data_IF_947434515429
#
_entry.id   IF_947434515429
#
_cell.length_a   1.000
_cell.length_b   1.000
_cell.length_c   1.000
_cell.angle_alpha   90.00
_cell.angle_beta   90.00
_cell.angle_gamma   90.00
#
_symmetry.space_group_name_H-M   'P 1'
#
loop_
_entity.id
_entity.type
_entity.pdbx_description
1 polymer ?
#
# COMPACT_ATOMS: atom_id res chain seq x y z
N UNK A 1 22.65 -2.13 23.23
CA UNK A 1 21.66 -3.14 21.97
C UNK A 1 21.45 -4.50 22.43
N UNK A 2 20.08 -4.67 23.03
CA UNK A 2 19.64 -5.72 23.60
C UNK A 2 19.94 -7.15 23.11
N UNK A 3 19.83 -8.08 23.49
CA UNK A 3 20.25 -9.49 23.33
C UNK A 3 18.82 -10.02 23.25
N UNK A 4 18.51 -11.04 21.59
CA UNK A 4 16.90 -11.34 21.73
C UNK A 4 16.69 -12.81 22.14
N UNK A 5 17.66 -13.58 22.87
CA UNK A 5 18.05 -14.44 23.62
C UNK A 5 18.06 -14.45 25.05
N UNK A 6 18.49 -13.71 25.29
CA UNK A 6 18.52 -13.58 27.02
C UNK A 6 18.19 -11.96 27.73
N UNK A 7 17.51 -11.15 26.23
CA UNK A 7 17.55 -9.99 26.72
C UNK A 7 18.28 -8.85 27.76
N UNK A 8 19.49 -9.48 27.73
CA UNK A 8 20.39 -8.21 28.55
C UNK A 8 21.04 -7.54 27.42
N UNK A 9 20.98 -6.75 28.21
CA UNK A 9 21.79 -4.76 27.27
C UNK A 9 23.02 -5.22 27.52
N UNK A 10 23.80 -4.86 26.42
CA UNK A 10 24.83 -5.23 25.85
C UNK A 10 25.77 -3.54 25.24
N UNK A 11 26.49 -3.19 26.13
CA UNK A 11 26.96 -1.45 25.18
C UNK A 11 27.86 -1.85 24.51
N UNK A 12 28.47 -0.75 23.57
CA UNK A 12 29.61 -0.96 22.52
C UNK A 12 30.71 -1.92 22.42
N UNK A 13 31.29 -1.49 23.95
CA UNK A 13 32.45 -1.85 24.82
C UNK A 13 32.34 -3.21 24.78
N UNK A 14 31.00 -4.00 25.35
CA UNK A 14 31.14 -5.66 25.65
C UNK A 14 30.73 -5.88 25.01
N UNK A 15 30.61 -5.82 23.67
CA UNK A 15 30.14 -6.36 22.30
C UNK A 15 31.38 -6.69 21.52
N UNK A 16 32.35 -5.57 21.79
CA UNK A 16 33.44 -5.85 20.97
C UNK A 16 34.74 -6.63 21.88
N UNK A 17 34.73 -6.78 23.06
CA UNK A 17 35.06 -7.23 23.98
C UNK A 17 35.24 -8.72 24.00
N UNK A 18 33.35 -9.32 23.54
CA UNK A 18 33.03 -10.36 23.72
C UNK A 18 32.65 -11.28 22.09
N UNK A 19 33.36 -10.07 21.20
CA UNK A 19 34.02 -10.42 19.64
C UNK A 19 32.18 -10.30 19.20
N UNK A 20 31.42 -9.65 18.91
CA UNK A 20 30.17 -10.00 18.50
C UNK A 20 29.42 -10.45 19.30
N UNK A 21 29.59 -11.06 20.66
CA UNK A 21 28.22 -11.70 21.10
C UNK A 21 27.94 -11.02 22.54
N UNK A 22 27.18 -11.98 22.86
CA UNK A 22 26.09 -11.22 24.27
C UNK A 22 26.91 -11.54 25.54
N UNK A 23 27.34 -10.96 26.41
CA UNK A 23 27.99 -10.63 27.64
C UNK A 23 27.79 -11.58 28.66
N UNK A 24 26.39 -12.05 28.47
CA UNK A 24 25.70 -12.70 29.53
C UNK A 24 25.46 -13.90 29.07
N UNK A 25 24.86 -14.10 27.84
CA UNK A 25 24.68 -16.04 27.01
C UNK A 25 25.46 -16.70 26.21
N UNK A 26 26.57 -15.70 25.54
CA UNK A 26 27.21 -15.90 25.05
C UNK A 26 26.66 -15.92 23.13
N UNK A 27 25.38 -15.51 22.86
CA UNK A 27 24.88 -15.55 21.87
C UNK A 27 25.01 -14.34 20.89
N UNK A 28 25.43 -15.18 19.80
CA UNK A 28 26.48 -14.03 18.35
C UNK A 28 25.01 -13.12 18.28
N UNK A 29 25.45 -11.55 17.64
CA UNK A 29 24.55 -11.01 17.14
C UNK A 29 24.41 -11.01 15.55
N UNK A 30 23.17 -11.09 14.97
CA UNK A 30 23.06 -11.18 14.17
C UNK A 30 23.53 -9.85 12.84
N UNK A 31 23.16 -9.00 13.37
CA UNK A 31 23.11 -7.32 12.82
C UNK A 31 23.27 -6.25 14.10
N UNK A 32 24.41 -5.67 13.57
CA UNK A 32 24.89 -4.90 14.97
C UNK A 32 25.12 -3.30 13.56
N UNK A 33 24.75 -2.11 14.11
CA UNK A 33 25.03 -1.05 13.34
C UNK A 33 25.84 -0.42 13.48
N UNK A 34 26.65 -0.46 14.68
CA UNK A 34 28.05 -0.10 14.61
C UNK A 34 28.58 -0.89 13.95
N UNK A 35 28.83 -2.11 13.56
CA UNK A 35 29.47 -2.78 12.43
C UNK A 35 28.70 -2.73 11.56
N UNK A 36 28.37 -1.78 10.83
CA UNK A 36 27.49 -1.50 9.14
C UNK A 36 25.81 -2.34 8.86
N UNK A 37 25.23 -2.67 10.18
CA UNK A 37 24.43 -3.23 9.76
C UNK A 37 23.29 -2.08 9.97
N UNK A 38 22.02 -2.04 9.38
CA UNK A 38 20.83 -1.18 9.07
C UNK A 38 20.38 -1.17 10.56
N UNK A 39 19.93 -1.60 11.10
CA UNK A 39 19.27 -2.39 12.22
C UNK A 39 19.81 -3.26 13.48
N UNK A 40 19.12 -3.35 14.37
CA UNK A 40 19.66 -4.83 15.46
C UNK A 40 18.62 -5.76 15.54
N UNK A 41 19.35 -6.96 16.26
CA UNK A 41 18.57 -7.96 16.42
C UNK A 41 17.17 -8.03 16.65
N UNK A 42 16.95 -7.02 17.45
CA UNK A 42 15.88 -6.55 18.17
C UNK A 42 14.79 -6.52 17.20
N UNK A 43 15.27 -5.28 16.53
CA UNK A 43 14.90 -4.48 15.48
C UNK A 43 13.82 -5.60 14.27
N UNK A 44 14.76 -6.58 13.97
CA UNK A 44 14.46 -7.89 12.92
C UNK A 44 13.52 -8.70 13.36
N UNK A 45 13.66 -9.06 14.69
CA UNK A 45 12.93 -10.16 15.52
C UNK A 45 11.34 -9.81 15.78
N UNK A 46 11.25 -8.49 15.94
CA UNK A 46 10.01 -7.47 15.90
C UNK A 46 9.41 -7.18 14.71
N UNK A 47 10.45 -7.70 13.41
CA UNK A 47 9.47 -7.08 12.55
C UNK A 47 8.95 -8.23 12.12
N UNK A 48 9.86 -9.45 12.36
CA UNK A 48 9.17 -11.25 11.65
C UNK A 48 7.86 -11.31 12.82
N UNK A 49 7.86 -10.78 14.00
CA UNK A 49 7.24 -11.14 15.02
C UNK A 49 5.55 -10.41 14.50
N UNK A 50 5.86 -9.28 14.02
CA UNK A 50 4.97 -8.09 13.56
C UNK A 50 4.33 -8.81 12.39
N UNK A 51 5.33 -8.44 11.53
CA UNK A 51 4.45 -9.32 10.21
C UNK A 51 3.67 -10.53 9.99
N UNK A 52 3.87 -11.52 10.75
CA UNK A 52 3.47 -12.71 10.98
C UNK A 52 2.41 -12.87 11.97
N UNK A 53 1.99 -11.73 13.05
CA UNK A 53 1.01 -11.56 13.95
C UNK A 53 1.26 -12.49 14.56
N UNK A 54 2.63 -12.35 15.45
CA UNK A 54 3.15 -14.02 16.21
C UNK A 54 3.11 -15.06 16.34
N UNK A 55 3.84 -15.26 14.88
CA UNK A 55 3.51 -16.53 13.81
C UNK A 55 2.40 -17.15 14.00
N UNK A 56 1.17 -16.41 13.67
CA UNK A 56 0.42 -17.20 12.89
C UNK A 56 -0.14 -17.24 11.69
N UNK A 57 0.46 -16.32 11.00
CA UNK A 57 0.33 -15.90 9.76
C UNK A 57 1.61 -15.88 8.73
N UNK A 58 1.71 -16.42 7.59
CA UNK A 58 2.44 -16.59 6.70
C UNK A 58 2.69 -15.56 5.92
N UNK A 59 3.57 -15.11 5.34
CA UNK A 59 3.86 -14.08 4.69
C UNK A 59 5.05 -14.37 3.39
N UNK A 60 4.86 -13.34 2.62
CA UNK A 60 5.98 -13.44 1.27
C UNK A 60 7.44 -12.77 1.72
N UNK A 61 8.30 -13.07 1.09
CA UNK A 61 9.48 -11.94 1.59
C UNK A 61 9.23 -10.80 1.31
N UNK A 62 8.54 -10.86 -0.07
CA UNK A 62 8.31 -9.67 -0.49
C UNK A 62 7.25 -8.17 0.43
N UNK A 63 6.31 -9.12 1.09
CA UNK A 63 5.91 -8.17 2.27
C UNK A 63 6.75 -8.00 3.19
N UNK A 64 7.20 -8.93 3.65
CA UNK A 64 8.64 -8.47 4.62
C UNK A 64 9.71 -7.38 3.84
N UNK A 65 10.18 -7.15 3.00
CA UNK A 65 10.57 -6.00 2.30
C UNK A 65 9.98 -4.93 2.39
N UNK A 66 8.65 -4.91 2.32
CA UNK A 66 7.59 -3.19 2.40
C UNK A 66 8.04 -3.23 3.68
N UNK A 67 7.88 -3.99 4.54
CA UNK A 67 7.91 -3.44 6.02
C UNK A 67 8.84 -3.19 6.49
N UNK A 68 9.89 -3.70 5.76
CA UNK A 68 11.05 -3.02 6.52
C UNK A 68 11.74 -1.70 6.22
N UNK A 69 11.23 -1.34 4.74
CA UNK A 69 11.26 -0.28 4.24
C UNK A 69 10.96 0.89 4.73
N UNK A 70 9.31 0.38 4.76
CA UNK A 70 8.57 1.27 5.65
C UNK A 70 9.42 1.58 7.14
N UNK A 71 9.68 0.41 7.87
CA UNK A 71 10.10 0.71 9.31
C UNK A 71 11.49 1.68 9.22
N UNK A 72 12.24 1.52 8.40
CA UNK A 72 13.63 2.15 8.23
C UNK A 72 13.68 3.79 7.91
N UNK A 73 12.64 3.54 6.74
CA UNK A 73 12.72 4.98 6.15
C UNK A 73 11.29 6.15 7.11
N UNK A 74 10.88 5.07 7.94
CA UNK A 74 9.69 5.93 8.57
C UNK A 74 10.22 7.45 9.67
N UNK A 75 11.74 7.60 10.05
CA UNK A 75 12.19 7.81 11.33
C UNK A 75 13.03 9.11 11.02
N UNK A 76 12.31 9.93 9.88
CA UNK A 76 12.39 11.53 9.68
C UNK A 76 11.40 12.32 10.77
N UNK A 77 11.78 12.99 11.63
CA UNK A 77 11.14 13.68 12.20
C UNK A 77 10.30 15.26 11.70
N UNK A 78 9.28 15.08 11.86
CA UNK A 78 8.23 16.08 11.54
C UNK A 78 7.04 16.62 12.64
N UNK A 79 7.53 16.88 13.48
CA UNK A 79 6.58 17.47 14.48
C UNK A 79 6.88 19.02 15.39
N UNK A 80 8.44 19.35 15.04
CA UNK A 80 8.77 20.82 15.79
C UNK A 80 8.77 21.75 14.66
N UNK A 81 8.63 21.50 13.25
CA UNK A 81 8.96 22.46 12.15
C UNK A 81 7.80 23.28 12.17
N UNK A 82 6.46 22.68 11.63
CA UNK A 82 5.16 22.67 11.53
C UNK A 82 4.63 23.96 12.50
N UNK A 83 4.73 23.66 13.75
CA UNK A 83 4.23 24.54 14.93
C UNK A 83 5.62 25.89 15.21
N UNK A 84 6.49 25.70 15.08
CA UNK A 84 7.74 27.19 14.79
C UNK A 84 7.10 27.98 13.40
N UNK A 85 6.89 27.39 12.69
CA UNK A 85 6.74 28.62 10.97
C UNK A 85 5.12 29.10 11.10
N UNK A 86 4.34 28.43 11.95
CA UNK A 86 2.74 28.82 11.94
C UNK A 86 3.02 30.17 12.86
N UNK A 87 3.88 29.92 14.38
CA UNK A 87 3.82 31.04 15.47
C UNK A 87 4.65 31.77 15.11
N UNK A 88 5.74 31.72 14.19
CA UNK A 88 7.10 33.11 13.16
C UNK A 88 6.36 33.49 12.66
N UNK A 89 4.94 33.34 11.41
CA UNK A 89 4.43 34.04 10.53
C UNK A 89 3.67 34.91 11.23
N UNK A 90 2.58 34.50 12.22
CA UNK A 90 1.72 34.80 13.14
C UNK A 90 2.14 36.11 14.16
N UNK A 91 3.55 36.62 14.89
CA UNK A 91 4.26 37.13 15.59
C UNK A 91 5.18 38.39 15.27
N UNK A 92 5.04 39.27 13.98
CA UNK A 92 5.49 40.09 13.88
C UNK A 92 5.61 41.23 13.30
N UNK A 93 5.26 42.81 13.85
CA UNK A 93 4.55 43.76 13.34
C UNK A 93 5.21 44.33 12.16
N UNK A 94 6.08 44.28 11.36
CA UNK A 94 6.96 44.94 10.47
C UNK A 94 7.04 44.37 9.10
N UNK A 95 6.38 44.54 8.05
CA UNK A 95 6.74 44.47 6.42
C UNK A 95 7.21 44.10 6.25
N UNK A 96 8.48 44.47 6.72
CA UNK A 96 9.71 43.65 5.81
C UNK A 96 10.20 42.22 5.79
N UNK A 97 10.20 42.12 7.32
CA UNK A 97 10.84 41.01 7.77
C UNK A 97 9.95 39.65 7.49
N UNK A 98 8.62 40.09 7.74
CA UNK A 98 7.50 39.45 7.40
C UNK A 98 7.21 38.80 6.19
N UNK A 99 6.90 39.35 5.39
CA UNK A 99 7.15 39.18 3.90
C UNK A 99 7.96 37.95 3.16
N UNK A 100 9.56 38.00 3.79
CA UNK A 100 10.61 36.87 3.66
C UNK A 100 10.45 35.96 4.16
N UNK A 101 9.68 35.93 5.46
CA UNK A 101 9.71 34.69 6.54
C UNK A 101 8.36 33.79 5.78
N UNK A 102 7.09 34.40 5.26
CA UNK A 102 6.24 33.72 4.79
C UNK A 102 7.12 33.26 2.89
N UNK A 103 7.57 33.77 2.09
CA UNK A 103 8.08 33.21 1.28
C UNK A 103 9.02 31.99 1.63
N UNK A 104 10.24 32.33 2.10
CA UNK A 104 10.47 31.26 2.61
C UNK A 104 9.56 30.14 3.40
N UNK A 105 9.16 30.05 4.32
CA UNK A 105 7.89 29.00 4.60
C UNK A 105 7.07 28.42 3.40
N UNK A 106 7.02 29.23 2.35
CA UNK A 106 6.47 28.84 1.20
C UNK A 106 6.96 28.19 0.12
N UNK A 107 8.31 28.61 0.27
CA UNK A 107 8.94 27.74 -0.62
C UNK A 107 9.75 26.58 -0.47
N UNK A 108 10.06 26.44 1.32
CA UNK A 108 10.04 24.93 1.79
C UNK A 108 9.02 23.85 1.84
N UNK A 109 7.40 24.67 2.23
CA UNK A 109 6.63 24.22 1.98
C UNK A 109 6.46 23.27 0.76
N UNK A 110 6.64 24.20 -0.21
CA UNK A 110 5.75 23.66 -1.46
C UNK A 110 6.96 22.76 -2.03
N UNK A 111 8.63 22.65 -1.65
CA UNK A 111 9.37 22.17 -2.22
C UNK A 111 9.29 20.58 -1.79
N UNK A 112 8.64 20.45 0.00
CA UNK A 112 9.25 19.36 0.96
C UNK A 112 7.54 18.61 0.37
N UNK A 113 6.26 19.17 0.33
CA UNK A 113 5.14 18.36 -0.57
C UNK A 113 5.29 17.56 -2.18
N UNK A 114 6.34 17.84 -2.86
CA UNK A 114 6.23 17.18 -3.82
C UNK A 114 7.72 16.96 -3.67
N UNK A 115 8.54 16.45 -2.37
CA UNK A 115 9.45 15.69 -2.28
C UNK A 115 9.54 14.12 -2.48
N UNK A 116 10.55 13.37 -3.67
CA UNK A 116 10.67 12.12 -3.66
C UNK A 116 11.11 11.74 -1.94
N UNK A 117 11.85 11.89 -1.63
CA UNK A 117 12.47 11.52 -0.56
C UNK A 117 11.68 11.67 0.84
N UNK A 118 10.22 12.00 1.07
CA UNK A 118 9.39 12.10 1.80
C UNK A 118 8.53 11.55 1.67
N UNK A 119 7.76 11.08 2.70
CA UNK A 119 6.29 9.68 3.35
C UNK A 119 5.51 10.54 2.48
N UNK A 120 4.46 10.22 1.88
CA UNK A 120 3.13 10.18 2.17
C UNK A 120 2.40 11.06 2.58
N UNK A 121 2.46 11.18 3.94
CA UNK A 121 1.73 11.79 4.90
C UNK A 121 2.37 12.77 5.47
N UNK A 122 3.96 13.41 5.46
CA UNK A 122 4.97 14.11 5.23
C UNK A 122 4.27 15.19 4.10
N UNK A 123 4.58 15.06 3.19
CA UNK A 123 3.94 15.48 2.01
C UNK A 123 2.52 16.19 2.09
N UNK A 124 1.73 15.47 2.32
CA UNK A 124 0.20 15.63 2.59
C UNK A 124 0.21 17.03 3.70
N UNK A 125 0.86 16.90 5.04
CA UNK A 125 0.64 17.43 6.08
C UNK A 125 1.63 19.06 5.49
N UNK A 126 2.65 19.28 4.90
CA UNK A 126 2.93 20.67 3.82
C UNK A 126 1.99 20.83 2.71
N UNK A 127 1.14 19.87 1.68
CA UNK A 127 0.47 20.43 1.35
C UNK A 127 -0.83 20.85 2.03
N UNK A 128 -1.20 20.84 3.22
CA UNK A 128 -2.19 21.01 3.90
C UNK A 128 -1.73 22.42 4.51
N UNK A 129 -0.62 22.37 4.85
CA UNK A 129 -0.28 23.87 5.63
C UNK A 129 -0.49 24.72 4.46
N UNK A 130 -0.19 24.48 3.39
CA UNK A 130 0.10 25.57 2.29
C UNK A 130 -1.66 26.21 1.90
N UNK A 131 -2.65 25.27 1.99
CA UNK A 131 -3.79 25.48 2.18
C UNK A 131 -4.50 26.36 3.38
N UNK A 132 -3.99 26.10 4.49
CA UNK A 132 -4.19 26.77 6.09
C UNK A 132 -3.31 28.08 5.82
N UNK A 133 -2.54 28.17 5.07
CA UNK A 133 -1.46 29.59 5.15
C UNK A 133 -2.62 30.42 3.59
N UNK A 134 -2.90 29.58 2.80
CA UNK A 134 -3.55 30.42 2.12
C UNK A 134 -5.34 30.88 2.62
N UNK A 135 -5.67 30.45 3.12
CA UNK A 135 -6.75 30.41 3.65
C UNK A 135 -6.51 31.47 5.18
N UNK A 136 -5.71 31.33 6.17
CA UNK A 136 -5.75 32.70 6.77
C UNK A 136 -4.54 33.78 6.29
N UNK A 137 -4.08 34.00 5.15
CA UNK A 137 -4.01 35.18 3.76
C UNK A 137 -5.33 36.06 3.69
N UNK A 138 -6.12 34.86 3.46
CA UNK A 138 -7.56 35.42 3.32
C UNK A 138 -8.44 35.91 3.99
N UNK A 139 -7.88 35.69 5.40
CA UNK A 139 -8.85 35.68 6.31
C UNK A 139 -8.30 37.30 6.59
N UNK A 140 -6.76 37.27 7.20
CA UNK A 140 -6.22 38.51 7.09
C UNK A 140 -6.12 39.68 6.49
N UNK A 141 -6.17 39.34 4.91
CA UNK A 141 -6.52 40.60 4.32
C UNK A 141 -7.95 41.33 4.19
N UNK A 142 -8.89 40.33 4.55
CA UNK A 142 -10.55 40.62 4.98
C UNK A 142 -10.49 41.32 5.85
N UNK A 143 -10.24 40.94 7.08
CA UNK A 143 -9.68 42.36 8.33
C UNK A 143 -9.45 43.13 8.26
N UNK A 144 -7.96 43.24 7.53
CA UNK A 144 -7.25 43.99 7.13
C UNK A 144 -8.02 45.64 6.66
N UNK A 145 -8.43 44.98 5.41
CA UNK A 145 -9.64 45.86 4.53
C UNK A 145 -10.75 46.45 4.94
N UNK A 146 -11.62 45.97 5.98
CA UNK A 146 -12.47 46.24 6.74
C UNK A 146 -11.91 47.50 7.82
N UNK A 147 -10.96 46.75 8.37
CA UNK A 147 -10.24 47.97 9.83
C UNK A 147 -9.66 48.94 9.01
N UNK A 148 -9.15 49.14 7.83
CA UNK A 148 -8.40 50.20 7.56
C UNK A 148 -8.77 51.07 6.38
N UNK A 149 -9.82 50.90 6.61
CA UNK A 149 -10.92 51.65 5.25
C UNK A 149 -10.54 52.63 4.49
N UNK A 150 -9.31 54.16 4.50
CA UNK A 150 -9.54 54.69 3.69
C UNK A 150 -8.74 54.43 2.62
N UNK A 151 -9.43 53.99 1.78
CA UNK A 151 -9.18 53.18 0.75
C UNK A 151 -8.48 54.44 -0.54
N UNK A 152 -6.99 54.20 -0.52
CA UNK A 152 -6.39 54.72 -1.69
C UNK A 152 -6.06 53.47 -2.62
N UNK A 153 -6.15 54.00 -4.01
CA UNK A 153 -5.69 53.07 -4.66
C UNK A 153 -5.18 51.99 -4.83
N UNK A 154 -4.01 52.42 -3.95
CA UNK A 154 -2.58 51.29 -3.09
C UNK A 154 -3.42 50.08 -2.23
N UNK A 155 -3.90 50.91 -1.63
CA UNK A 155 -4.80 49.74 -0.73
C UNK A 155 -5.79 48.90 -1.05
N UNK A 156 -6.08 49.50 -2.48
CA UNK A 156 -6.97 48.52 -2.93
C UNK A 156 -6.41 47.44 -3.90
N UNK A 157 -5.62 47.63 -4.41
CA UNK A 157 -4.60 46.87 -5.46
C UNK A 157 -3.91 45.96 -4.64
N UNK A 158 -3.16 45.95 -2.86
CA UNK A 158 -3.02 45.13 -2.09
C UNK A 158 -4.06 44.42 -1.70
N UNK A 159 -5.20 44.80 -1.62
CA UNK A 159 -6.40 43.72 -1.30
C UNK A 159 -6.57 42.70 -2.21
N UNK A 160 -6.71 43.25 -3.79
CA UNK A 160 -6.65 41.94 -4.77
C UNK A 160 -5.25 41.28 -4.56
N UNK A 161 -4.42 41.89 -4.77
CA UNK A 161 -3.07 40.69 -4.78
C UNK A 161 -3.19 39.95 -3.24
N UNK A 162 -3.56 40.17 -2.45
CA UNK A 162 -3.51 39.40 -1.52
C UNK A 162 -4.91 38.54 -1.74
N UNK A 163 -5.97 38.58 -2.23
CA UNK A 163 -6.56 37.24 -2.46
C UNK A 163 -6.52 36.32 -3.76
N UNK A 164 -5.79 36.80 -4.54
CA UNK A 164 -5.22 36.52 -5.51
C UNK A 164 -4.22 35.30 -5.23
N UNK A 165 -3.41 35.86 -4.56
CA UNK A 165 -2.59 35.16 -3.69
C UNK A 165 -3.07 34.28 -2.57
N UNK A 166 -3.94 34.17 -1.82
CA UNK A 166 -4.32 33.14 -0.93
C UNK A 166 -5.31 32.09 -2.04
N UNK A 167 -6.23 32.72 -2.81
CA UNK A 167 -6.85 31.55 -3.76
C UNK A 167 -5.50 30.57 -4.37
N UNK A 168 -5.14 31.01 -4.76
CA UNK A 168 -3.72 30.75 -5.45
C UNK A 168 -3.01 29.46 -4.34
N UNK A 169 -2.66 29.85 -3.84
CA UNK A 169 -2.12 28.73 -2.28
C UNK A 169 -3.14 27.59 -2.15
N UNK A 170 -4.24 28.10 -1.86
CA UNK A 170 -5.33 26.72 -1.83
C UNK A 170 -5.35 26.82 -2.68
N UNK A 171 -5.35 26.45 -3.96
CA UNK A 171 -5.49 26.11 -5.35
C UNK A 171 -4.26 25.15 -5.65
N UNK A 172 -2.89 25.74 -5.59
CA UNK A 172 -1.84 24.88 -5.79
C UNK A 172 -1.81 23.45 -4.35
N UNK A 173 -2.26 24.18 -3.42
CA UNK A 173 -1.91 23.13 -1.90
C UNK A 173 -2.92 21.87 -2.35
N UNK A 174 -4.29 21.91 -2.95
CA UNK A 174 -5.43 20.90 -3.16
C UNK A 174 -4.75 20.39 -4.38
N UNK A 175 -4.59 20.84 -5.54
CA UNK A 175 -3.49 20.53 -6.53
C UNK A 175 -2.29 19.25 -6.21
N UNK A 176 -1.38 20.07 -5.03
CA UNK A 176 -0.54 18.82 -4.37
C UNK A 176 -1.13 17.79 -3.90
N UNK A 177 -2.20 17.71 -3.60
CA UNK A 177 -2.91 16.82 -2.43
C UNK A 177 -3.61 15.42 -3.42
N UNK A 178 -4.01 16.13 -4.32
CA UNK A 178 -4.69 15.25 -5.95
C UNK A 178 -2.99 14.84 -6.37
N UNK A 179 -2.34 15.69 -6.57
CA UNK A 179 -1.34 14.60 -7.79
C UNK A 179 -0.30 13.75 -6.99
N UNK A 180 -0.39 13.38 -5.54
CA UNK A 180 0.32 12.44 -4.85
C UNK A 180 0.51 10.98 -5.41
N UNK A 181 -0.43 10.60 -6.43
CA UNK A 181 -0.47 9.21 -6.88
C UNK A 181 0.52 9.24 -7.67
N UNK A 182 0.95 10.39 -8.45
CA UNK A 182 1.83 10.22 -9.36
C UNK A 182 3.26 10.28 -8.80
N UNK A 183 3.80 10.65 -7.39
CA UNK A 183 5.02 10.48 -6.62
C UNK A 183 5.51 9.64 -6.00
N UNK A 184 6.32 8.73 -6.89
CA UNK A 184 7.05 7.42 -6.40
C UNK A 184 7.60 7.17 -5.53
N UNK A 185 7.68 6.28 -3.98
CA UNK A 185 8.32 6.52 -3.25
C UNK A 185 10.07 5.37 -3.87
N UNK A 186 11.06 6.11 -3.70
CA UNK A 186 11.53 5.13 -3.81
C UNK A 186 12.59 4.20 -2.75
N UNK A 187 12.54 2.57 -3.27
CA UNK A 187 12.94 1.67 -2.62
C UNK A 187 14.18 1.92 -1.98
N UNK A 188 14.93 2.06 -0.68
CA UNK A 188 16.30 2.26 -0.57
C UNK A 188 17.26 1.13 -0.46
N UNK A 189 16.39 -0.31 -0.44
CA UNK A 189 16.69 -1.56 -0.33
C UNK A 189 16.60 -2.54 -1.89
N UNK A 190 17.15 -3.41 -1.87
CA UNK A 190 16.97 -4.45 -2.98
C UNK A 190 16.11 -5.52 -2.32
N UNK A 191 15.35 -6.33 -3.11
CA UNK A 191 14.97 -7.45 -2.54
C UNK A 191 16.02 -7.93 -2.38
N UNK A 192 17.09 -8.38 -2.62
CA UNK A 192 18.24 -9.63 -2.38
C UNK A 192 19.09 -8.83 -1.30
N UNK A 193 18.78 -7.62 -0.81
CA UNK A 193 19.53 -7.41 0.53
C UNK A 193 18.55 -8.07 1.96
N UNK A 194 17.12 -8.26 1.23
CA UNK A 194 16.02 -8.92 2.28
C UNK A 194 16.39 -10.54 2.52
N UNK A 195 16.65 -11.12 1.83
CA UNK A 195 17.12 -12.42 1.42
C UNK A 195 18.87 -12.59 2.43
N UNK A 196 19.63 -11.76 2.12
CA UNK A 196 20.68 -12.22 3.13
C UNK A 196 20.64 -11.47 4.48
N UNK A 197 19.57 -10.65 5.04
CA UNK A 197 19.63 -10.66 5.82
C UNK A 197 18.63 -11.51 6.77
N UNK A 198 17.62 -12.34 5.95
CA UNK A 198 16.93 -13.52 6.44
C UNK A 198 18.04 -14.50 6.70
N UNK A 199 18.14 -14.72 5.78
CA UNK A 199 20.08 -16.26 5.75
C UNK A 199 20.42 -15.98 6.90
N UNK A 200 21.43 -14.94 6.59
CA UNK A 200 21.98 -14.39 8.09
C UNK A 200 21.29 -14.35 9.59
N UNK A 201 19.75 -14.01 9.87
CA UNK A 201 18.95 -14.27 10.77
C UNK A 201 18.97 -15.63 11.11
N UNK A 202 18.66 -16.36 10.09
CA UNK A 202 18.32 -17.96 10.72
C UNK A 202 20.13 -19.01 10.72
N UNK A 203 20.68 -18.45 10.38
CA UNK A 203 22.06 -19.10 10.83
C UNK A 203 22.12 -18.67 12.25
N UNK A 204 21.76 -17.74 13.03
CA UNK A 204 22.21 -17.29 13.89
C UNK A 204 20.60 -17.97 15.49
N UNK A 205 19.83 -17.58 14.80
CA UNK A 205 18.72 -17.72 15.44
C UNK A 205 17.92 -18.76 15.25
N UNK A 206 17.87 -19.63 14.35
CA UNK A 206 17.01 -20.81 13.85
C UNK A 206 16.52 -20.29 12.22
N UNK A 207 15.49 -21.24 12.12
CA UNK A 207 14.61 -21.07 10.64
C UNK A 207 13.61 -19.83 11.13
N UNK A 208 12.95 -19.26 9.88
CA UNK A 208 11.80 -18.70 10.01
C UNK A 208 10.93 -18.83 8.99
N UNK A 209 9.98 -19.96 10.28
CA UNK A 209 8.79 -21.27 9.62
C UNK A 209 7.68 -20.36 8.87
N UNK A 210 7.44 -19.19 9.09
CA UNK A 210 6.36 -18.33 8.63
C UNK A 210 6.84 -17.56 7.36
N UNK A 211 7.72 -17.61 6.53
CA UNK A 211 8.46 -17.15 5.51
C UNK A 211 8.53 -17.61 4.49
N UNK A 212 7.14 -17.49 2.99
CA UNK A 212 7.27 -18.18 2.60
C UNK A 212 8.70 -18.64 1.18
N UNK A 213 8.63 -19.49 0.90
CA UNK A 213 9.77 -19.62 -0.24
C UNK A 213 9.28 -19.30 -1.66
N UNK A 214 10.05 -18.63 -2.35
CA UNK A 214 9.59 -18.63 -3.69
C UNK A 214 8.83 -19.73 -4.38
N UNK A 215 7.51 -19.26 -5.43
CA UNK A 215 7.18 -20.05 -6.10
C UNK A 215 7.89 -20.52 -6.92
N UNK A 216 8.15 -22.35 -6.54
CA UNK A 216 8.58 -22.50 -7.70
C UNK A 216 8.02 -23.21 -8.71
N UNK A 217 8.00 -23.59 -10.30
CA UNK A 217 7.57 -24.89 -10.90
C UNK A 217 7.59 -26.26 -10.15
N UNK A 218 6.02 -26.61 -9.74
CA UNK A 218 6.34 -27.92 -9.49
C UNK A 218 6.08 -28.94 -10.79
N UNK A 219 7.66 -29.86 -11.22
CA UNK A 219 7.57 -29.93 -12.53
C UNK A 219 6.18 -31.29 -12.51
N UNK A 220 6.44 -31.98 -11.08
CA UNK A 220 5.83 -33.31 -11.15
C UNK A 220 4.83 -33.46 -10.35
N UNK A 221 3.38 -33.87 -11.03
CA UNK A 221 2.02 -34.14 -10.59
C UNK A 221 2.01 -35.06 -9.02
N UNK A 222 1.76 -34.16 -8.07
CA UNK A 222 1.82 -35.24 -6.58
C UNK A 222 0.29 -35.84 -7.23
N UNK A 223 0.69 -37.29 -6.46
CA UNK A 223 -0.82 -38.18 -6.32
C UNK A 223 -1.44 -36.81 -5.84
N UNK A 224 -2.73 -36.48 -6.51
CA UNK A 224 -3.81 -35.54 -5.85
C UNK A 224 -4.60 -36.60 -5.05
N UNK A 225 -4.21 -35.65 -3.48
CA UNK A 225 -4.97 -36.25 -2.25
C UNK A 225 -6.68 -36.53 -2.66
N UNK A 226 -7.23 -37.99 -2.32
CA UNK A 226 -8.01 -38.09 -2.47
C UNK A 226 -9.54 -37.07 -2.00
N UNK A 227 -9.10 -36.15 -0.94
CA UNK A 227 -9.39 -35.35 -0.15
C UNK A 227 -9.66 -34.18 -1.24
N UNK A 228 -8.91 -33.98 -2.31
CA UNK A 228 -9.56 -32.44 -3.33
C UNK A 228 -10.41 -32.72 -4.07
N UNK A 229 -10.24 -34.38 -4.54
CA UNK A 229 -11.32 -34.82 -5.60
C UNK A 229 -13.03 -34.97 -5.12
N UNK A 230 -12.75 -34.91 -3.71
CA UNK A 230 -14.04 -34.65 -2.92
C UNK A 230 -14.76 -33.49 -2.35
N UNK A 231 -13.84 -32.35 -2.41
CA UNK A 231 -14.16 -31.34 -2.68
C UNK A 231 -15.27 -30.44 -4.09
N UNK A 232 -16.50 -30.22 -3.64
CA UNK A 232 -16.64 -29.49 -4.84
C UNK A 232 -17.06 -28.08 -4.58
N UNK A 233 -16.08 -27.26 -5.44
CA UNK A 233 -15.88 -25.93 -5.32
C UNK A 233 -16.60 -24.89 -5.97
N UNK A 234 -17.62 -24.47 -4.88
CA UNK A 234 -18.51 -23.42 -5.27
C UNK A 234 -17.66 -22.12 -6.18
N UNK A 235 -16.45 -21.79 -5.54
CA UNK A 235 -16.28 -20.74 -5.82
C UNK A 235 -14.58 -20.94 -6.01
N UNK A 236 -13.94 -19.96 -6.81
CA UNK A 236 -12.22 -19.43 -7.30
C UNK A 236 -12.08 -18.81 -7.39
N UNK A 237 -11.06 -18.03 -6.28
CA UNK A 237 -10.53 -16.82 -6.45
C UNK A 237 -9.09 -17.24 -7.47
N UNK A 238 -9.31 -16.29 -8.13
CA UNK A 238 -8.17 -16.32 -9.29
C UNK A 238 -6.86 -15.06 -8.86
N UNK A 239 -5.30 -15.39 -9.00
CA UNK A 239 -4.38 -13.82 -8.02
C UNK A 239 -3.60 -13.92 -9.44
N UNK A 240 -3.29 -12.69 -9.71
CA UNK A 240 -2.38 -12.14 -9.92
C UNK A 240 -1.20 -12.88 -10.72
N UNK A 241 -0.65 -13.33 -9.55
CA UNK A 241 0.62 -13.79 -9.09
C UNK A 241 0.70 -15.28 -8.63
N UNK A 242 1.29 -15.64 -8.50
CA UNK A 242 1.54 -17.47 -7.79
C UNK A 242 1.85 -16.62 -6.68
N UNK A 243 2.77 -15.59 -6.40
CA UNK A 243 3.07 -15.71 -5.03
C UNK A 243 1.89 -15.16 -3.64
N UNK A 244 0.82 -14.55 -4.52
CA UNK A 244 -0.02 -13.94 -3.53
C UNK A 244 -1.13 -15.34 -4.00
N UNK A 245 -1.17 -16.59 -4.45
CA UNK A 245 -1.73 -17.36 -4.35
C UNK A 245 -1.52 -18.52 -3.67
N UNK A 246 0.38 -18.67 -3.95
CA UNK A 246 0.58 -19.77 -2.39
C UNK A 246 0.65 -19.02 -1.33
N UNK A 247 0.66 -17.19 -1.20
CA UNK A 247 0.10 -17.12 0.36
C UNK A 247 -1.25 -16.73 0.73
N UNK A 248 -2.26 -17.15 0.22
CA UNK A 248 -3.62 -17.45 0.41
C UNK A 248 -3.58 -18.87 0.64
N UNK A 249 -3.33 -20.24 0.33
CA UNK A 249 -3.33 -20.99 0.31
C UNK A 249 -2.48 -21.63 1.89
N UNK A 250 -0.96 -20.99 2.14
CA UNK A 250 -0.41 -20.62 3.58
C UNK A 250 -1.15 -20.84 4.21
N UNK A 251 -1.80 -19.68 4.08
CA UNK A 251 -3.23 -19.36 5.42
C UNK A 251 -4.30 -19.92 5.48
N UNK A 252 -4.51 -20.69 4.76
CA UNK A 252 -5.45 -22.06 4.87
C UNK A 252 -6.61 -21.39 4.33
N UNK A 253 -6.90 -20.13 2.88
CA UNK A 253 -7.83 -19.61 2.93
C UNK A 253 -8.98 -20.41 2.03
N UNK A 254 -7.93 -21.03 1.42
CA UNK A 254 -9.24 -22.33 0.33
C UNK A 254 -9.85 -22.95 1.19
N UNK A 255 -9.84 -23.79 2.57
CA UNK A 255 -10.43 -24.60 2.97
C UNK A 255 -11.19 -23.38 4.19
N UNK A 256 -10.95 -22.28 4.76
CA UNK A 256 -11.89 -21.59 5.58
C UNK A 256 -13.29 -21.21 4.59
N UNK A 257 -12.74 -20.92 3.67
CA UNK A 257 -13.99 -20.53 2.76
C UNK A 257 -14.33 -21.47 1.86
N UNK A 258 -14.42 -22.33 1.66
CA UNK A 258 -14.81 -23.42 0.85
C UNK A 258 -14.44 -23.13 -0.85
N UNK A 259 -12.91 -22.53 -1.09
CA UNK A 259 -12.62 -22.19 -2.41
C UNK A 259 -11.56 -22.74 -2.94
N UNK A 260 -11.65 -22.63 -4.28
CA UNK A 260 -10.10 -22.70 -5.14
C UNK A 260 -9.24 -21.70 -4.63
N UNK A 261 -8.21 -21.86 -4.98
CA UNK A 261 -7.30 -20.47 -4.73
C UNK A 261 -6.21 -21.08 -6.17
N UNK A 262 -6.05 -20.32 -7.61
CA UNK A 262 -5.27 -19.88 -8.59
C UNK A 262 -4.61 -19.07 -8.69
N UNK A 263 -3.71 -19.00 -9.35
CA UNK A 263 -3.11 -17.94 -10.24
C UNK A 263 -3.22 -17.74 -11.26
N UNK A 264 -2.96 -16.63 -12.30
CA UNK A 264 -3.37 -16.29 -13.85
C UNK A 264 -2.03 -17.42 -14.26
N UNK A 265 -0.96 -17.80 -14.18
CA UNK A 265 -0.80 -18.53 -14.51
C UNK A 265 -0.48 -19.83 -14.67
N UNK A 266 -1.24 -20.25 -13.65
CA UNK A 266 -2.15 -21.67 -13.55
C UNK A 266 -1.17 -22.32 -12.64
N UNK A 267 -0.27 -21.76 -11.42
CA UNK A 267 -0.01 -21.83 -9.88
C UNK A 267 -1.38 -22.62 -9.08
N UNK A 268 -1.45 -23.65 -8.40
CA UNK A 268 -0.52 -24.30 -8.29
C UNK A 268 -0.49 -25.44 -9.41
N UNK A 269 0.71 -25.60 -10.02
CA UNK A 269 0.89 -26.38 -11.30
C UNK A 269 0.50 -27.67 -11.93
N UNK A 270 0.84 -28.39 -10.34
CA UNK A 270 0.45 -30.35 -10.23
C UNK A 270 -0.95 -29.92 -10.22
N UNK A 271 -1.87 -29.19 -9.66
CA UNK A 271 -3.19 -29.64 -9.76
C UNK A 271 -4.43 -28.88 -10.37
N UNK A 272 -3.49 -28.24 -11.47
CA UNK A 272 -4.19 -27.08 -12.19
C UNK A 272 -4.82 -27.29 -13.27
N UNK A 273 -4.81 -28.29 -13.98
CA UNK A 273 -5.54 -28.99 -14.66
C UNK A 273 -7.05 -29.65 -13.93
N UNK A 274 -6.75 -30.84 -12.99
CA UNK A 274 -8.18 -31.10 -12.37
C UNK A 274 -9.04 -30.04 -11.68
N UNK A 275 -8.21 -29.03 -10.69
CA UNK A 275 -8.91 -27.75 -10.45
C UNK A 275 -9.98 -27.47 -11.76
N UNK A 276 -9.14 -26.97 -12.86
CA UNK A 276 -10.18 -26.13 -13.90
C UNK A 276 -10.95 -27.32 -14.78
N UNK A 277 -10.71 -28.52 -14.46
CA UNK A 277 -12.07 -29.68 -15.33
C UNK A 277 -13.07 -29.17 -14.06
N UNK A 278 -13.15 -29.34 -12.66
CA UNK A 278 -14.32 -29.31 -11.79
C UNK A 278 -14.74 -27.92 -11.77
N UNK A 279 -14.49 -26.70 -11.65
CA UNK A 279 -14.65 -25.82 -11.91
C UNK A 279 -15.52 -25.48 -13.01
N UNK A 280 -14.89 -25.40 -14.21
CA UNK A 280 -16.04 -25.85 -15.66
C UNK A 280 -17.13 -26.58 -15.52
N UNK A 281 -17.14 -27.22 -14.90
CA UNK A 281 -18.02 -28.33 -14.59
C UNK A 281 -19.08 -27.81 -13.40
N UNK A 282 -19.06 -26.80 -13.21
CA UNK A 282 -19.93 -25.75 -12.13
C UNK A 282 -20.67 -24.70 -13.00
N UNK A 283 -21.84 -24.72 -13.66
CA UNK A 283 -22.21 -23.60 -13.81
C UNK A 283 -23.00 -22.58 -13.10
N UNK A 284 -23.13 -22.98 -11.58
CA UNK A 284 -23.08 -22.07 -10.31
C UNK A 284 -21.87 -21.19 -9.66
N UNK A 285 -21.03 -21.76 -10.50
CA UNK A 285 -19.20 -21.07 -10.27
C UNK A 285 -19.47 -19.48 -10.04
N UNK A 286 -19.11 -19.11 -8.72
CA UNK A 286 -18.58 -17.43 -8.01
C UNK A 286 -17.08 -17.17 -8.73
N UNK A 287 -16.64 -17.16 -9.69
CA UNK A 287 -15.00 -16.37 -10.07
C UNK A 287 -14.24 -15.11 -8.90
N UNK A 288 -13.58 -15.03 -8.58
CA UNK A 288 -13.48 -14.02 -7.90
C UNK A 288 -11.89 -13.63 -8.26
N UNK A 289 -11.36 -12.05 -9.22
CA UNK A 289 -10.33 -11.88 -9.31
C UNK A 289 -9.77 -11.24 -8.53
N UNK A 290 -8.24 -11.53 -8.02
CA UNK A 290 -7.72 -10.57 -6.71
C UNK A 290 -6.12 -10.63 -7.61
N UNK A 291 -5.75 -8.99 -7.60
CA UNK A 291 -4.71 -8.55 -8.48
C UNK A 291 -4.40 -7.31 -7.67
N UNK A 292 -2.81 -7.04 -8.31
CA UNK A 292 -2.13 -5.96 -7.91
C UNK A 292 -3.12 -4.40 -8.92
N UNK A 293 -2.95 -3.24 -8.53
CA UNK A 293 -3.01 -1.89 -9.20
C UNK A 293 -2.08 -1.89 -10.68
N UNK A 294 -1.51 -3.18 -11.48
CA UNK A 294 -0.90 -3.22 -12.56
C UNK A 294 -1.70 -3.12 -14.02
N UNK A 295 -0.85 -3.40 -15.02
CA UNK A 295 -1.36 -3.24 -16.02
C UNK A 295 -1.91 -4.56 -16.64
N UNK A 296 -1.01 -5.95 -15.90
CA UNK A 296 -1.51 -6.54 -15.68
C UNK A 296 -2.49 -7.07 -14.66
N UNK A 297 -2.46 -6.37 -14.06
CA UNK A 297 -4.20 -7.12 -12.77
C UNK A 297 -4.97 -6.07 -13.59
N UNK A 298 -5.49 -5.49 -13.91
CA UNK A 298 -6.57 -4.76 -14.83
C UNK A 298 -6.81 -5.34 -16.18
N UNK A 299 -5.84 -5.74 -16.59
CA UNK A 299 -6.10 -7.02 -17.40
C UNK A 299 -7.02 -8.56 -17.27
N UNK A 300 -6.91 -8.47 -16.26
CA UNK A 300 -7.27 -9.87 -15.65
C UNK A 300 -8.38 -10.30 -16.23
N UNK A 301 -9.24 -9.70 -15.44
CA UNK A 301 -10.81 -9.92 -15.90
C UNK A 301 -10.79 -10.15 -17.25
N UNK A 302 -10.26 -9.43 -18.11
CA UNK A 302 -10.74 -9.57 -19.57
C UNK A 302 -9.60 -11.20 -19.79
N UNK A 303 -9.07 -11.27 -19.68
CA UNK A 303 -8.11 -12.56 -19.90
C UNK A 303 -9.28 -13.57 -19.06
N UNK A 304 -9.61 -13.83 -17.79
CA UNK A 304 -10.47 -14.51 -17.70
C UNK A 304 -11.96 -14.87 -18.62
N UNK A 305 -12.40 -13.47 -18.14
CA UNK A 305 -13.36 -13.88 -19.81
C UNK A 305 -13.24 -14.09 -21.12
N UNK A 306 -12.06 -14.31 -21.96
CA UNK A 306 -12.08 -14.56 -23.03
C UNK A 306 -10.74 -15.99 -23.32
N UNK A 307 -10.02 -16.02 -22.60
CA UNK A 307 -9.00 -16.83 -22.34
C UNK A 307 -9.83 -18.82 -22.54
N UNK A 308 -9.08 -19.62 -23.70
CA UNK A 308 -10.00 -20.99 -23.78
C UNK A 308 -9.38 -21.41 -22.60
N UNK A 309 -8.60 -21.61 -21.81
CA UNK A 309 -7.61 -22.03 -20.41
C UNK A 309 -8.63 -21.43 -19.60
N UNK A 310 -9.07 -20.70 -19.40
CA UNK A 310 -10.36 -19.89 -18.34
C UNK A 310 -11.31 -20.73 -18.68
N UNK A 311 -12.41 -19.20 -18.62
CA UNK A 311 -13.48 -19.62 -18.39
C UNK A 311 -14.38 -18.97 -19.58
N UNK A 312 -13.67 -18.88 -20.92
CA UNK A 312 -14.60 -18.66 -22.48
C UNK A 312 -15.49 -19.07 -22.68
N UNK A 313 -16.65 -18.36 -23.37
CA UNK A 313 -17.76 -19.24 -23.32
C UNK A 313 -18.71 -19.71 -22.63
N UNK A 314 -18.17 -19.70 -21.33
CA UNK A 314 -19.09 -19.40 -20.06
C UNK A 314 -19.73 -18.11 -19.84
N UNK A 315 -21.13 -17.95 -19.51
CA UNK A 315 -21.78 -16.65 -18.80
C UNK A 315 -21.35 -16.84 -17.30
N UNK A 316 -20.25 -16.87 -16.58
CA UNK A 316 -20.70 -17.22 -15.62
C UNK A 316 -20.23 -15.32 -14.73
N UNK A 317 -20.29 -15.26 -13.55
CA UNK A 317 -20.35 -13.91 -12.54
C UNK A 317 -18.21 -13.87 -12.59
N UNK A 318 -18.25 -12.92 -12.90
CA UNK A 318 -16.72 -12.80 -12.20
C UNK A 318 -16.63 -11.44 -11.70
N UNK A 319 -16.13 -11.43 -10.34
CA UNK A 319 -16.49 -10.59 -9.37
C UNK A 319 -14.55 -9.80 -9.37
N UNK A 320 -14.83 -8.45 -9.20
CA UNK A 320 -13.48 -7.78 -9.49
C UNK A 320 -13.28 -7.46 -7.80
N UNK A 321 -12.05 -8.04 -6.99
CA UNK A 321 -11.36 -7.73 -5.51
C UNK A 321 -10.42 -7.62 -5.38
N UNK A 322 -9.98 -6.61 -6.79
CA UNK A 322 -8.25 -6.43 -6.80
C UNK A 322 -8.26 -4.68 -6.93
N UNK A 323 -7.20 -4.71 -6.71
CA UNK A 323 -6.61 -3.21 -6.55
C UNK A 323 -6.47 -2.85 -8.22
N UNK A 324 -7.20 -1.62 -8.06
CA UNK A 324 -7.69 -0.68 -9.60
C UNK A 324 -6.68 0.53 -8.91
N UNK A 325 -6.74 1.64 -9.81
CA UNK A 325 -5.42 2.80 -9.90
C UNK A 325 -6.63 3.60 -9.34
N UNK A 326 -8.35 3.47 -9.45
CA UNK A 326 -9.05 4.63 -8.71
C UNK A 326 -9.10 4.34 -7.23
N UNK A 327 -8.87 3.41 -6.85
CA UNK A 327 -8.81 2.65 -5.58
C UNK A 327 -7.04 3.43 -4.67
N UNK A 328 -6.38 3.85 -5.60
CA UNK A 328 -4.36 4.58 -5.26
C UNK A 328 -4.89 5.80 -5.21
N UNK A 329 -5.71 6.42 -5.91
CA UNK A 329 -5.77 8.17 -5.77
C UNK A 329 -6.15 9.12 -4.64
N UNK A 330 -7.30 8.41 -4.40
CA UNK A 330 -7.45 8.99 -2.49
C UNK A 330 -6.65 8.57 -1.76
N UNK A 331 -6.49 7.24 -2.03
CA UNK A 331 -5.25 6.59 -0.80
C UNK A 331 -4.74 7.87 -0.32
N UNK A 332 -4.15 7.29 1.23
CA UNK A 332 -3.42 8.31 1.99
C UNK A 332 -1.81 7.31 1.97
N UNK A 333 -1.25 6.81 1.59
CA UNK A 333 -0.46 5.94 2.36
C UNK A 333 -0.30 4.98 1.51
N UNK A 334 -0.27 4.50 0.60
CA UNK A 334 -0.29 3.23 -0.71
C UNK A 334 1.35 3.64 -0.84
N UNK A 335 2.29 2.43 -0.96
CA UNK A 335 3.47 2.42 -1.86
C UNK A 335 3.10 2.31 -3.38
N UNK A 336 3.75 3.47 -3.99
CA UNK A 336 3.77 3.64 -5.47
C UNK A 336 5.03 3.66 -5.96
N UNK A 337 4.53 2.47 -6.87
CA UNK A 337 6.14 2.13 -7.59
C UNK A 337 6.00 2.53 -9.06
N UNK A 338 7.16 2.84 -10.00
CA UNK A 338 7.54 2.96 -11.12
C UNK A 338 8.16 2.24 -11.96
N UNK A 339 8.10 1.56 -12.95
CA UNK A 339 9.07 1.10 -13.87
C UNK A 339 8.62 0.53 -15.48
N UNK A 340 10.15 0.84 -16.32
CA UNK A 340 9.26 1.25 -17.74
C UNK A 340 8.67 0.02 -18.58
N UNK A 341 9.37 -1.44 -17.50
CA UNK A 341 8.34 -2.74 -18.00
C UNK A 341 6.94 -1.96 -17.77
N UNK A 342 6.80 -1.93 -16.41
CA UNK A 342 4.90 -1.73 -16.25
C UNK A 342 4.52 -0.57 -17.31
N UNK A 343 5.55 0.70 -17.87
CA UNK A 343 5.01 1.48 -18.65
C UNK A 343 4.84 0.77 -19.95
N UNK A 344 5.88 0.07 -20.12
CA UNK A 344 5.37 -0.82 -21.55
C UNK A 344 4.44 -1.41 -21.42
N UNK A 345 3.90 -2.02 -20.45
CA UNK A 345 2.84 -3.09 -20.45
C UNK A 345 1.70 -2.04 -20.28
N UNK A 346 1.15 -1.40 -19.72
CA UNK A 346 0.20 0.03 -19.98
C UNK A 346 -0.10 0.43 -20.95
N UNK A 347 0.68 0.48 -22.47
CA UNK A 347 0.42 1.24 -23.34
C UNK A 347 0.03 0.23 -24.46
N UNK A 348 0.21 -1.55 -23.91
CA UNK A 348 -0.31 -2.47 -24.58
C UNK A 348 -1.82 -3.05 -24.31
N UNK A 349 -2.13 -2.36 -23.12
CA UNK A 349 -3.73 -2.53 -22.13
C UNK A 349 -4.49 -2.94 -23.49
N UNK A 350 -5.09 -3.90 -23.80
CA UNK A 350 -6.51 -4.16 -24.57
C UNK A 350 -7.55 -3.07 -24.60
N UNK A 351 -7.74 -2.78 -26.34
CA UNK A 351 -8.73 -1.74 -25.98
C UNK A 351 -10.14 -1.83 -25.57
N UNK A 352 -11.04 -3.10 -25.43
CA UNK A 352 -11.73 -3.11 -24.12
C UNK A 352 -11.60 -3.27 -22.77
N UNK A 353 -10.58 -3.19 -22.19
CA UNK A 353 -9.93 -2.83 -20.93
C UNK A 353 -9.76 -1.61 -20.59
N UNK A 354 -9.63 -0.51 -22.05
CA UNK A 354 -9.00 0.67 -21.89
C UNK A 354 -10.57 1.19 -21.61
N UNK A 355 -11.44 0.89 -22.25
CA UNK A 355 -12.99 1.39 -22.35
C UNK A 355 -13.62 1.33 -20.52
N UNK A 356 -12.85 0.40 -19.95
CA UNK A 356 -13.44 0.36 -18.35
C UNK A 356 -12.32 1.11 -17.18
N UNK A 357 -11.74 1.57 -17.65
CA UNK A 357 -10.37 2.49 -17.32
C UNK A 357 -10.52 4.02 -17.12
N UNK A 358 -10.81 4.98 -16.45
CA UNK A 358 -11.06 6.25 -16.71
C UNK A 358 -9.76 7.32 -17.70
N UNK A 359 -9.96 8.40 -18.19
CA UNK A 359 -8.36 8.74 -18.71
C UNK A 359 -7.04 8.76 -17.58
N UNK A 360 -7.36 9.20 -16.28
CA UNK A 360 -6.19 9.33 -15.46
C UNK A 360 -5.56 8.22 -15.04
N UNK A 361 -6.25 6.96 -14.82
CA UNK A 361 -6.18 5.42 -14.62
C UNK A 361 -5.18 4.96 -15.97
N UNK A 362 -5.43 5.33 -17.08
CA UNK A 362 -4.73 5.31 -18.02
C UNK A 362 -3.45 5.68 -18.47
N UNK A 363 -3.42 6.97 -17.85
CA UNK A 363 -2.32 7.99 -18.40
C UNK A 363 -1.11 7.40 -17.11
N UNK A 364 -1.86 7.17 -15.61
CA UNK A 364 -0.98 6.71 -14.79
C UNK A 364 -0.36 5.13 -14.74
N UNK A 365 -1.16 4.35 -15.73
CA UNK A 365 -0.38 3.19 -15.78
C UNK A 365 0.69 3.19 -17.14
N UNK A 366 0.37 4.05 -18.35
CA UNK A 366 1.05 4.08 -19.37
C UNK A 366 2.25 4.91 -19.03
N UNK A 367 2.20 5.64 -17.95
CA UNK A 367 3.49 6.28 -17.24
C UNK A 367 3.95 5.07 -16.33
N UNK A 368 3.82 4.32 -16.29
CA UNK A 368 4.77 2.66 -15.63
C UNK A 368 4.34 2.90 -13.86
N UNK A 369 3.20 3.78 -13.98
CA UNK A 369 3.06 3.47 -12.15
C UNK A 369 1.96 2.12 -11.73
N UNK A 370 2.51 1.72 -10.68
CA UNK A 370 1.87 0.57 -10.13
C UNK A 370 2.00 0.59 -8.74
N UNK A 371 1.24 -0.37 -7.82
CA UNK A 371 0.91 -0.32 -6.65
C UNK A 371 0.64 -2.30 -6.54
N UNK A 372 1.27 -2.69 -5.86
CA UNK A 372 0.99 -4.45 -5.67
C UNK A 372 0.47 -4.29 -4.37
N UNK A 373 -0.05 -5.97 -4.35
CA UNK A 373 -0.63 -6.57 -3.21
C UNK A 373 0.42 -6.60 -1.96
N UNK A 374 1.33 -7.28 -2.29
CA UNK A 374 2.73 -7.14 -1.33
C UNK A 374 2.82 -5.76 -0.40
N UNK A 375 2.62 -5.14 -0.69
CA UNK A 375 2.85 -3.50 0.15
C UNK A 375 1.58 -3.65 0.88
N UNK A 376 0.48 -4.57 0.82
CA UNK A 376 -0.12 -4.63 2.46
C UNK A 376 0.07 -5.71 3.65
N UNK A 377 0.13 -5.66 4.74
CA UNK A 377 0.57 -6.67 5.40
C UNK A 377 -0.77 -8.25 5.71
N UNK A 378 0.11 -9.03 5.47
CA UNK A 378 -0.98 -10.16 5.38
C UNK A 378 -2.30 -10.22 6.01
N UNK A 379 -2.44 -10.02 7.55
CA UNK A 379 -4.16 -9.85 7.91
C UNK A 379 -4.85 -8.60 7.10
N UNK A 380 -4.21 -7.80 6.20
CA UNK A 380 -5.08 -6.69 5.32
C UNK A 380 -5.62 -7.82 4.24
N UNK A 381 -4.75 -8.53 3.58
CA UNK A 381 -5.14 -8.79 2.51
C UNK A 381 -5.72 -10.05 2.41
N UNK A 382 -5.43 -10.90 3.75
CA UNK A 382 -6.69 -11.78 4.54
C UNK A 382 -8.28 -11.04 4.43
N UNK A 383 -8.38 -9.83 5.19
CA UNK A 383 -9.31 -9.32 5.74
C UNK A 383 -10.25 -9.03 4.29
N UNK A 384 -9.33 -8.57 3.01
CA UNK A 384 -9.83 -8.00 1.88
C UNK A 384 -10.48 -8.68 1.70
N UNK A 385 -10.38 -10.07 0.98
CA UNK A 385 -10.63 -11.29 0.74
C UNK A 385 -11.84 -11.58 0.73
N UNK A 386 -11.65 -11.66 2.26
CA UNK A 386 -12.83 -12.86 3.38
C UNK A 386 -14.07 -11.39 2.78
N UNK A 387 -13.78 -10.15 2.99
CA UNK A 387 -15.10 -8.84 3.43
C UNK A 387 -15.58 -9.26 1.68
N UNK A 388 -14.72 -9.17 0.90
CA UNK A 388 -15.39 -9.28 -0.44
C UNK A 388 -15.94 -10.19 -0.90
N UNK A 389 -15.59 -11.70 -0.24
CA UNK A 389 -16.43 -12.93 -0.45
C UNK A 389 -17.66 -12.99 0.87
N UNK A 390 -17.92 -12.34 1.44
CA UNK A 390 -18.63 -11.90 2.26
C UNK A 390 -19.81 -10.68 2.15
N UNK A 391 -19.25 -9.72 0.94
CA UNK A 391 -20.50 -8.73 0.67
C UNK A 391 -21.22 -9.06 -0.66
N UNK A 392 -20.58 -10.01 -1.48
CA UNK A 392 -20.60 -10.35 -2.67
C UNK A 392 -21.81 -11.57 -2.32
N UNK A 393 -21.65 -12.14 -1.39
CA UNK A 393 -22.93 -13.01 -0.81
C UNK A 393 -23.79 -12.66 -0.37
N UNK A 394 -23.94 -11.48 0.31
CA UNK A 394 -24.78 -10.72 0.76
C UNK A 394 -25.86 -10.11 0.02
N UNK A 395 -25.02 -9.35 -1.21
CA UNK A 395 -25.55 -9.40 -2.25
C UNK A 395 -26.66 -10.11 -3.07
N UNK A 396 -26.09 -11.24 -3.44
CA UNK A 396 -26.83 -12.13 -4.06
C UNK A 396 -27.86 -13.00 -3.38
N UNK A 397 -27.95 -12.80 -2.12
CA UNK A 397 -28.99 -12.95 -1.49
C UNK A 397 -29.83 -12.74 -1.20
N UNK A 398 -29.78 -11.08 -1.79
CA UNK A 398 -31.20 -9.97 -1.91
C UNK A 398 -31.05 -8.99 -0.97
N UNK A 399 -29.64 -9.01 -0.11
CA UNK A 399 -29.87 -8.10 1.23
C UNK A 399 -29.46 -6.53 0.14
N UNK A 400 -30.20 -5.67 0.22
CA UNK A 400 -29.56 -4.33 -0.34
C UNK A 400 -27.93 -3.87 0.53
N UNK A 401 -27.10 -3.75 0.17
CA UNK A 401 -26.08 -2.52 0.22
C UNK A 401 -26.52 -1.52 0.95
N UNK A 402 -27.09 -1.39 1.55
CA UNK A 402 -28.19 -0.05 2.31
C UNK A 402 -27.09 0.35 3.52
N UNK A 403 -26.17 1.43 3.27
CA UNK A 403 -25.88 2.80 4.08
C UNK A 403 -24.89 1.68 5.08
N UNK A 404 -24.34 1.04 5.18
CA UNK A 404 -23.18 1.12 6.38
C UNK A 404 -21.91 1.17 6.14
N UNK A 405 -21.90 2.54 5.25
CA UNK A 405 -20.91 3.29 4.82
C UNK A 405 -20.36 4.12 6.43
N UNK A 406 -20.43 3.58 7.57
CA UNK A 406 -19.92 3.86 8.33
C UNK A 406 -19.71 2.86 9.97
N UNK A 407 -18.55 1.67 10.00
CA UNK A 407 -17.94 1.33 11.45
C UNK A 407 -16.89 2.11 11.52
N UNK A 408 -16.81 2.99 12.48
CA UNK A 408 -16.49 3.68 13.56
C UNK A 408 -14.85 4.34 13.24
N UNK A 409 -14.92 5.74 13.61
CA UNK A 409 -13.90 6.60 13.82
C UNK A 409 -12.48 6.27 14.69
N UNK A 410 -11.33 5.99 14.49
CA UNK A 410 -10.46 5.84 15.01
C UNK A 410 -9.10 5.68 14.44
N UNK A 411 -8.71 6.33 13.40
CA UNK A 411 -7.08 6.46 12.98
C UNK A 411 -6.81 4.99 12.71
N UNK A 412 -7.40 4.14 12.24
CA UNK A 412 -6.74 2.58 11.92
C UNK A 412 -7.65 2.40 10.53
N UNK A 413 -7.65 2.64 9.65
CA UNK A 413 -7.62 1.04 8.61
C UNK A 413 -9.06 0.98 7.64
N UNK A 414 -9.98 2.60 7.58
CA UNK A 414 -10.94 2.40 6.92
C UNK A 414 -11.06 1.40 5.70
N UNK A 415 -12.08 0.08 5.57
CA UNK A 415 -12.09 -0.89 4.56
C UNK A 415 -13.63 0.15 3.87
N UNK A 416 -13.24 0.91 2.83
CA UNK A 416 -14.35 0.72 1.96
C UNK A 416 -15.12 -0.17 0.97
N UNK A 417 -15.59 -0.80 1.14
CA UNK A 417 -16.19 -1.83 -0.08
C UNK A 417 -17.54 -1.41 -0.19
N UNK A 418 -17.13 -0.53 -1.83
CA UNK A 418 -18.13 -0.40 -2.66
C UNK A 418 -18.68 -1.50 -3.68
N UNK A 419 -19.53 -1.30 -3.96
CA UNK A 419 -19.90 -2.44 -5.21
C UNK A 419 -20.51 -1.30 -5.82
N UNK A 420 -20.43 -1.17 -7.46
CA UNK A 420 -20.67 -0.14 -8.33
C UNK A 420 -21.82 -0.76 -8.54
N UNK A 421 -22.61 0.54 -9.77
CA UNK A 421 -23.86 0.18 -9.85
C UNK A 421 -24.41 -0.97 -10.63
N UNK A 422 -22.96 -1.59 -11.42
CA UNK A 422 -23.26 -3.04 -12.27
C UNK A 422 -23.06 -3.80 -11.07
N UNK A 423 -22.75 -3.75 -10.36
CA UNK A 423 -23.01 -5.21 -9.18
C UNK A 423 -21.63 -5.84 -9.14
N UNK A 424 -20.91 -5.51 -9.65
CA UNK A 424 -19.69 -6.95 -9.79
C UNK A 424 -18.26 -6.06 -9.25
N UNK A 425 -17.94 -5.04 -9.48
CA UNK A 425 -16.81 -3.86 -8.97
C UNK A 425 -16.82 -4.05 -7.17
N UNK A 426 -15.80 -4.70 -6.62
CA UNK A 426 -15.98 -4.90 -5.11
C UNK A 426 -14.63 -4.09 -4.67
N UNK A 427 -14.97 -2.30 -4.36
CA UNK A 427 -13.85 -1.69 -4.17
C UNK A 427 -12.56 -2.14 -3.02
N UNK A 428 -11.71 -1.90 -3.39
CA UNK A 428 -10.87 -1.73 -2.35
C UNK A 428 -10.22 -0.18 -1.84
N UNK A 429 -10.24 -0.56 -0.64
CA UNK A 429 -9.96 1.19 0.48
C UNK A 429 -9.50 0.47 1.40
N UNK A 430 -7.74 1.10 1.19
CA UNK A 430 -7.12 0.48 2.51
C UNK A 430 -6.23 1.69 2.91
N UNK A 431 -6.48 2.28 3.48
CA UNK A 431 -5.72 3.23 4.51
C UNK A 431 -4.52 2.52 5.24
N UNK A 432 -4.18 0.99 5.18
CA UNK A 432 -3.12 0.46 6.29
C UNK A 432 -2.45 -0.11 4.90
N UNK A 433 -1.16 0.52 4.77
CA UNK A 433 0.19 -0.33 4.03
C UNK A 433 1.11 -0.34 5.12
N UNK A 434 1.20 -1.68 6.00
CA UNK A 434 1.96 -1.31 7.20
C UNK A 434 1.88 -0.12 8.29
N UNK A 435 1.00 0.29 8.72
CA UNK A 435 0.30 1.39 9.86
C UNK A 435 0.00 2.48 9.19
#
# INVERSE_FOLDING_TARGET
MKCVKCQTDNNLKERTEAGGRCKNCNHPFAFDPQAGSKFTDILFNNSIQTISSENTLFFTPKQLWYFLEKRLVSKSTSWGTLGVLIILSTLTIFISPVVTLIIITLVISTSKSTSKSKSPKIRRDFARAIQIIGGLILVAVLVWFFKFSTVTNTAFFLFLLGIGLGIFLIYFGTRQLTIQHKITQPLQFKQSEITHWLSRWEEINGEVTNVLAPSREMSEPIEINSEVTAYSFDRVIVCDTAEIAQFLIANNFHFEHNCAVLSIDGYPQNIFSTVMQMLKQNPDLKVYAFHSATPRGVTMINELRNSPNWFSGNNLIIYDLGLLPRHVFPSKNMWILKSDVSAGRGRKIPVEVKQTLSKDELEWLEAGFYVELESFSPRKLLQVVSQGIAKTQAVANGYSSASDNSLDSGDDGIILIGIDDNNRNVGFFASDSFG
#
